data_IF_147989955151
#
_entry.id   IF_147989955151
#
_cell.length_a   1.000
_cell.length_b   1.000
_cell.length_c   1.000
_cell.angle_alpha   90.00
_cell.angle_beta   90.00
_cell.angle_gamma   90.00
#
_symmetry.space_group_name_H-M   'P 1'
#
loop_
_entity.id
_entity.type
_entity.pdbx_description
1 polymer ?
#
# COMPACT_ATOMS: atom_id res chain seq x y z
N UNK A 1 16.19 38.34 19.15
CA UNK A 1 15.40 37.67 20.07
C UNK A 1 14.23 36.60 19.42
N UNK A 2 13.27 37.52 18.52
CA UNK A 2 12.52 36.93 17.65
C UNK A 2 13.38 36.01 16.53
N UNK A 3 14.43 35.32 15.65
CA UNK A 3 15.15 34.69 15.48
C UNK A 3 14.96 33.45 15.95
N UNK A 4 15.00 33.37 17.42
CA UNK A 4 15.86 31.97 18.15
C UNK A 4 14.46 31.88 18.86
N UNK A 5 13.34 33.00 18.48
CA UNK A 5 11.76 32.38 18.87
C UNK A 5 11.88 31.42 17.81
N UNK A 6 11.80 32.15 16.43
CA UNK A 6 11.35 31.03 15.48
C UNK A 6 11.93 30.16 15.38
N UNK A 7 13.52 29.31 15.41
CA UNK A 7 13.94 28.43 15.44
C UNK A 7 13.38 27.57 16.60
N UNK A 8 13.40 28.28 17.45
CA UNK A 8 12.84 27.24 18.69
C UNK A 8 11.50 26.16 18.20
N UNK A 9 10.55 27.36 17.92
CA UNK A 9 9.29 26.96 17.60
C UNK A 9 9.23 25.78 15.87
N UNK A 10 10.37 25.85 15.37
CA UNK A 10 10.78 25.32 14.08
C UNK A 10 11.31 24.10 14.75
N UNK A 11 12.39 24.07 15.50
CA UNK A 11 12.64 22.47 16.13
C UNK A 11 11.75 21.81 16.95
N UNK A 12 10.86 22.60 17.81
CA UNK A 12 10.00 21.88 18.40
C UNK A 12 8.85 21.44 17.66
N UNK A 13 8.20 21.60 16.60
CA UNK A 13 7.58 21.48 15.41
C UNK A 13 8.19 19.97 14.85
N UNK A 14 9.18 20.26 14.40
CA UNK A 14 10.39 19.25 13.93
C UNK A 14 10.02 17.92 15.22
N UNK A 15 10.57 18.37 16.26
CA UNK A 15 10.73 16.86 16.87
C UNK A 15 9.18 16.65 17.51
N UNK A 16 8.26 17.36 17.15
CA UNK A 16 6.63 16.81 17.51
C UNK A 16 6.39 16.08 16.19
N UNK A 17 7.01 16.44 14.99
CA UNK A 17 6.68 15.68 13.96
C UNK A 17 7.42 14.56 13.82
N UNK A 18 8.72 14.22 14.10
CA UNK A 18 9.69 13.20 13.80
C UNK A 18 9.25 12.09 15.49
N UNK A 19 8.74 12.44 16.11
CA UNK A 19 8.20 11.34 17.10
C UNK A 19 6.70 11.04 17.17
N UNK A 20 5.71 11.58 16.02
CA UNK A 20 5.02 11.31 15.56
C UNK A 20 4.50 10.28 14.37
N UNK A 21 5.20 11.16 13.61
CA UNK A 21 6.29 9.50 12.30
C UNK A 21 6.73 8.58 12.87
N UNK A 22 7.66 8.37 13.63
CA UNK A 22 8.17 8.11 14.34
C UNK A 22 6.95 6.63 14.91
N UNK A 23 5.98 6.87 15.48
CA UNK A 23 4.88 5.97 16.33
C UNK A 23 4.48 5.51 15.20
N UNK A 24 3.48 6.31 13.87
CA UNK A 24 3.22 5.95 12.84
C UNK A 24 4.04 4.67 12.02
N UNK A 25 5.50 4.70 11.91
CA UNK A 25 6.29 4.02 11.45
C UNK A 25 6.42 2.50 11.94
N UNK A 26 6.42 2.52 13.00
CA UNK A 26 6.62 1.46 14.54
C UNK A 26 5.39 0.61 14.27
N UNK A 27 3.79 1.29 14.20
CA UNK A 27 2.85 0.73 14.12
C UNK A 27 2.40 0.40 12.44
N UNK A 28 3.30 0.33 11.29
CA UNK A 28 2.72 0.16 10.28
C UNK A 28 4.02 -1.19 10.06
N UNK A 29 5.20 -0.76 10.81
CA UNK A 29 6.22 -1.89 10.46
C UNK A 29 5.78 -3.26 11.14
N UNK A 30 5.18 -2.92 12.61
CA UNK A 30 4.57 -4.03 13.88
C UNK A 30 3.40 -5.14 13.01
N UNK A 31 2.50 -4.02 12.42
CA UNK A 31 1.46 -4.55 11.71
C UNK A 31 1.59 -5.80 10.48
N UNK A 32 2.54 -4.91 9.45
CA UNK A 32 2.78 -6.04 8.52
C UNK A 32 4.12 -6.60 9.02
N UNK A 33 4.98 -6.83 9.70
CA UNK A 33 5.55 -7.86 10.09
C UNK A 33 4.91 -9.26 11.19
N UNK A 34 3.87 -8.74 11.71
CA UNK A 34 3.29 -9.61 12.77
C UNK A 34 2.28 -10.90 11.44
N UNK A 35 1.50 -9.58 10.45
CA UNK A 35 1.06 -10.40 9.35
C UNK A 35 1.84 -11.37 8.19
N UNK A 36 3.16 -10.97 8.29
CA UNK A 36 4.05 -11.79 7.85
C UNK A 36 4.27 -13.01 8.18
N UNK A 37 4.54 -13.20 9.66
CA UNK A 37 4.64 -13.88 10.59
C UNK A 37 3.52 -15.10 10.61
N UNK A 38 2.27 -14.90 10.42
CA UNK A 38 1.11 -15.89 10.01
C UNK A 38 0.73 -16.55 8.98
N UNK A 39 2.15 -16.19 7.75
CA UNK A 39 2.08 -16.82 6.86
C UNK A 39 2.47 -18.36 7.12
N UNK A 40 3.36 -18.88 7.68
CA UNK A 40 3.57 -20.83 7.78
C UNK A 40 2.05 -21.29 8.53
N UNK A 41 1.43 -20.83 9.34
CA UNK A 41 -0.10 -20.82 9.51
C UNK A 41 -1.19 -20.96 8.40
N UNK A 42 -0.87 -19.96 7.72
CA UNK A 42 -1.91 -19.85 6.54
C UNK A 42 -1.55 -21.22 5.65
N UNK A 43 -0.81 -21.21 5.08
CA UNK A 43 0.03 -22.25 3.91
C UNK A 43 -0.25 -23.64 4.76
N UNK A 44 0.05 -23.72 6.01
CA UNK A 44 -0.08 -25.38 6.43
C UNK A 44 -1.50 -25.55 7.05
N UNK A 45 -2.54 -24.44 7.00
CA UNK A 45 -4.03 -24.91 7.51
C UNK A 45 -5.25 -24.48 6.38
N UNK A 46 -4.97 -23.52 5.35
CA UNK A 46 -5.72 -23.47 4.74
C UNK A 46 -5.40 -23.77 3.14
N UNK A 47 -6.29 -24.29 2.80
CA UNK A 47 -5.97 -24.93 1.03
C UNK A 47 -5.53 -23.45 -0.16
N UNK A 48 -5.02 -23.98 -1.23
CA UNK A 48 -4.67 -22.96 -2.06
C UNK A 48 -6.24 -22.10 -2.48
N UNK A 49 -7.01 -23.05 -3.03
CA UNK A 49 -8.08 -22.80 -3.53
C UNK A 49 -9.00 -21.32 -2.97
N UNK A 50 -8.99 -22.11 -1.38
CA UNK A 50 -9.32 -21.59 -0.56
C UNK A 50 -8.78 -19.78 -0.02
N UNK A 51 -7.50 -19.59 -0.22
CA UNK A 51 -6.69 -18.70 -0.05
C UNK A 51 -6.74 -17.31 -1.19
N UNK A 52 -7.08 -18.49 -1.74
CA UNK A 52 -7.11 -17.85 -3.85
C UNK A 52 -9.06 -17.15 -3.88
N UNK A 53 -9.65 -17.75 -2.84
CA UNK A 53 -10.82 -17.57 -2.75
C UNK A 53 -10.81 -15.96 -1.92
N UNK A 54 -10.10 -16.10 -0.81
CA UNK A 54 -10.25 -14.87 0.19
C UNK A 54 -9.44 -14.04 -0.66
N UNK A 55 -8.62 -13.82 -1.25
CA UNK A 55 -7.63 -13.09 -2.22
C UNK A 55 -8.55 -11.92 -2.74
N UNK A 56 -9.54 -13.18 -3.82
CA UNK A 56 -10.22 -12.54 -5.01
C UNK A 56 -11.42 -11.91 -4.42
N UNK A 57 -12.22 -12.50 -3.58
CA UNK A 57 -13.23 -11.46 -2.64
C UNK A 57 -12.85 -10.28 -2.24
N UNK A 58 -11.95 -10.45 -1.35
CA UNK A 58 -11.13 -9.06 -0.98
C UNK A 58 -10.77 -7.94 -2.44
N UNK A 59 -10.45 -8.61 -3.41
CA UNK A 59 -10.45 -7.45 -4.22
C UNK A 59 -11.26 -6.95 -4.87
N UNK A 60 -12.36 -7.83 -4.97
CA UNK A 60 -13.92 -7.56 -5.38
C UNK A 60 -14.51 -6.68 -4.16
N UNK A 61 -14.70 -6.69 -3.28
CA UNK A 61 -14.80 -5.94 -1.83
C UNK A 61 -13.87 -4.47 -2.08
N UNK A 62 -12.82 -4.57 -2.24
CA UNK A 62 -12.20 -3.30 -2.32
C UNK A 62 -12.08 -2.25 -4.04
N UNK A 63 -12.47 -2.81 -4.84
CA UNK A 63 -13.38 -2.34 -6.11
C UNK A 63 -14.30 -1.90 -6.21
N UNK A 64 -15.60 -2.61 -5.15
CA UNK A 64 -17.17 -2.26 -5.23
C UNK A 64 -17.03 -1.13 -3.59
N UNK A 65 -15.82 -0.72 -3.01
CA UNK A 65 -15.90 0.12 -1.93
C UNK A 65 -15.07 1.36 -2.77
N UNK A 66 -14.04 1.20 -3.35
CA UNK A 66 -13.40 2.41 -4.25
C UNK A 66 -14.63 3.07 -4.88
N UNK A 67 -15.38 2.72 -5.66
CA UNK A 67 -16.53 3.09 -6.39
C UNK A 67 -17.83 3.35 -5.83
N UNK A 68 -18.53 2.91 -4.71
CA UNK A 68 -19.63 2.88 -4.02
C UNK A 68 -19.29 4.51 -2.64
N UNK A 69 -18.18 4.15 -2.16
CA UNK A 69 -18.12 5.00 -0.85
C UNK A 69 -17.19 6.27 -1.31
N UNK A 70 -16.91 6.15 -2.83
CA UNK A 70 -16.22 7.61 -3.60
C UNK A 70 -14.91 8.30 -2.85
N UNK A 71 -14.37 7.41 -1.72
CA UNK A 71 -13.47 7.99 -0.88
C UNK A 71 -13.98 9.35 0.04
N UNK A 72 -14.98 8.83 0.74
CA UNK A 72 -15.74 9.85 1.28
C UNK A 72 -14.82 10.71 2.26
N UNK A 73 -14.33 9.91 3.07
CA UNK A 73 -13.36 10.17 3.87
C UNK A 73 -12.42 10.87 3.79
N UNK A 74 -11.85 11.13 2.88
CA UNK A 74 -10.79 12.12 2.46
C UNK A 74 -11.71 13.55 2.35
N UNK A 75 -12.24 13.32 1.60
CA UNK A 75 -13.36 14.50 1.63
C UNK A 75 -14.03 15.18 3.00
N UNK A 76 -14.49 14.08 3.70
CA UNK A 76 -15.09 14.97 5.20
C UNK A 76 -13.33 15.41 6.06
N UNK A 77 -12.65 14.84 6.17
CA UNK A 77 -11.20 15.32 6.53
C UNK A 77 -10.95 16.70 6.15
N UNK A 78 -10.88 16.56 4.23
CA UNK A 78 -10.24 17.92 3.97
C UNK A 78 -11.42 19.24 4.23
N UNK A 79 -12.59 18.94 3.94
CA UNK A 79 -13.77 19.64 4.10
C UNK A 79 -13.82 20.34 5.77
N UNK A 80 -13.46 18.89 6.64
CA UNK A 80 -13.59 19.36 8.32
C UNK A 80 -12.20 20.47 8.95
N UNK A 81 -11.25 20.92 7.85
CA UNK A 81 -9.96 21.85 8.06
C UNK A 81 -10.69 22.82 7.95
N UNK A 82 -11.58 23.44 7.15
CA UNK A 82 -12.14 24.89 6.56
C UNK A 82 -13.11 25.09 7.81
N UNK A 83 -13.48 24.15 9.27
CA UNK A 83 -14.65 24.53 9.81
C UNK A 83 -13.66 24.60 11.16
N UNK A 84 -14.59 25.64 12.45
CA UNK A 84 -13.28 25.14 13.67
C UNK A 84 -14.82 25.09 14.57
N UNK A 85 -14.42 24.57 15.87
CA UNK A 85 -15.87 24.64 17.16
C UNK A 85 -16.56 23.69 16.55
N UNK A 86 -17.72 24.02 17.16
CA UNK A 86 -18.82 23.11 16.71
C UNK A 86 -19.35 23.26 15.09
N UNK A 87 -19.58 24.07 14.50
CA UNK A 87 -19.72 24.11 12.43
C UNK A 87 -18.95 23.48 12.25
N UNK A 88 -18.01 22.72 12.59
CA UNK A 88 -16.75 21.33 12.07
C UNK A 88 -17.91 20.02 11.95
N UNK A 89 -18.94 19.99 12.85
CA UNK A 89 -20.28 19.16 12.61
C UNK A 89 -20.48 19.11 11.25
N UNK A 90 -20.73 19.69 10.78
CA UNK A 90 -21.26 19.92 9.41
C UNK A 90 -21.11 19.17 8.88
N UNK A 91 -19.26 19.49 8.04
CA UNK A 91 -18.92 18.67 6.86
C UNK A 91 -18.59 16.73 7.41
N UNK A 92 -19.00 16.81 8.99
CA UNK A 92 -18.74 15.12 9.01
C UNK A 92 -20.68 14.56 8.73
N UNK A 93 -21.19 15.63 9.74
CA UNK A 93 -22.59 15.00 8.88
C UNK A 93 -23.15 14.66 7.90
N UNK A 94 -22.55 15.52 6.83
CA UNK A 94 -23.18 15.58 5.55
C UNK A 94 -21.96 14.70 4.68
N UNK A 95 -20.86 14.33 5.46
CA UNK A 95 -20.20 13.06 5.08
C UNK A 95 -20.84 11.74 5.25
N UNK A 96 -21.07 11.77 6.66
CA UNK A 96 -22.06 10.66 7.14
C UNK A 96 -22.73 10.62 6.18
N UNK A 97 -23.54 11.31 5.81
CA UNK A 97 -25.06 11.46 5.04
C UNK A 97 -24.46 10.35 3.40
N UNK A 98 -23.88 10.73 3.08
CA UNK A 98 -23.26 10.24 1.69
C UNK A 98 -22.72 8.72 2.13
N UNK A 99 -21.87 8.86 3.06
CA UNK A 99 -21.69 6.97 3.90
C UNK A 99 -22.79 6.04 3.99
N UNK A 100 -24.23 6.86 4.40
CA UNK A 100 -25.10 5.98 4.69
C UNK A 100 -25.49 5.78 3.26
N UNK A 101 -25.76 6.58 2.54
CA UNK A 101 -26.31 6.12 1.24
C UNK A 101 -25.45 5.32 0.13
N UNK A 102 -24.16 5.33 0.57
CA UNK A 102 -23.09 4.91 -0.42
C UNK A 102 -23.54 3.06 0.64
N UNK A 103 -23.53 3.00 1.91
CA UNK A 103 -23.89 1.72 2.46
C UNK A 103 -24.93 1.08 1.67
N UNK A 104 -26.06 2.06 1.61
CA UNK A 104 -27.04 0.98 1.57
C UNK A 104 -27.33 0.88 -0.18
N UNK A 105 -26.46 1.42 -0.99
CA UNK A 105 -26.29 1.08 -2.54
C UNK A 105 -25.32 0.29 -1.85
N UNK A 106 -24.44 -0.04 -1.30
CA UNK A 106 -23.44 -1.64 -1.17
C UNK A 106 -24.25 -2.73 -1.02
N UNK A 107 -25.05 -2.65 0.08
CA UNK A 107 -25.95 -3.23 0.51
C UNK A 107 -26.71 -3.77 -0.78
N UNK A 108 -27.50 -3.42 -1.63
CA UNK A 108 -28.47 -3.60 -2.96
C UNK A 108 -27.53 -4.29 -3.53
N UNK A 109 -26.27 -4.22 -3.76
CA UNK A 109 -25.31 -4.33 -4.96
C UNK A 109 -25.03 -5.61 -4.52
N UNK A 110 -24.19 -5.90 -3.44
CA UNK A 110 -23.91 -7.09 -2.68
C UNK A 110 -24.93 -8.23 -2.82
N UNK A 111 -25.91 -8.32 -1.99
CA UNK A 111 -27.04 -8.93 -1.89
C UNK A 111 -27.77 -9.26 -3.46
N UNK A 112 -28.16 -8.19 -4.17
CA UNK A 112 -28.40 -8.57 -5.43
C UNK A 112 -27.38 -9.28 -6.68
N UNK A 113 -25.56 -8.90 -5.82
CA UNK A 113 -25.14 -9.75 -7.03
C UNK A 113 -25.14 -11.35 -6.14
N UNK A 114 -25.47 -11.77 -4.72
CA UNK A 114 -25.73 -12.93 -4.39
C UNK A 114 -27.44 -13.66 -4.36
N UNK A 115 -27.94 -12.63 -5.62
CA UNK A 115 -28.94 -13.65 -6.10
C UNK A 115 -28.78 -13.97 -7.26
N UNK A 116 -27.60 -13.45 -7.88
CA UNK A 116 -27.14 -14.25 -9.60
C UNK A 116 -25.89 -15.09 -9.09
N UNK A 117 -24.99 -15.08 -8.64
CA UNK A 117 -23.99 -15.75 -8.17
C UNK A 117 -24.44 -16.53 -6.84
N UNK A 118 -23.80 -18.20 -7.00
CA UNK A 118 -23.44 -18.58 -5.61
C UNK A 118 -22.41 -18.35 -5.08
N UNK A 119 -22.30 -16.99 -3.96
CA UNK A 119 -21.22 -16.18 -3.36
C UNK A 119 -21.51 -17.31 -1.63
N UNK A 120 -20.42 -18.25 -1.77
CA UNK A 120 -19.93 -18.32 0.11
C UNK A 120 -20.15 -17.51 0.77
N UNK A 121 -20.42 -17.76 2.26
CA UNK A 121 -20.44 -16.63 2.84
C UNK A 121 -20.32 -15.16 2.49
N UNK A 122 -21.63 -14.98 1.97
CA UNK A 122 -21.85 -13.87 1.35
C UNK A 122 -22.21 -12.56 2.32
N UNK A 123 -22.75 -13.04 3.82
CA UNK A 123 -22.87 -12.13 4.80
C UNK A 123 -21.87 -11.72 5.63
N UNK A 124 -21.11 -12.60 5.32
CA UNK A 124 -19.73 -12.14 6.68
C UNK A 124 -18.73 -11.71 5.52
N UNK A 125 -18.76 -11.62 4.27
CA UNK A 125 -18.14 -10.75 3.38
C UNK A 125 -18.77 -10.02 2.93
N UNK A 126 -20.07 -9.58 3.44
CA UNK A 126 -20.74 -8.20 3.36
C UNK A 126 -20.52 -7.55 4.77
N UNK A 127 -20.05 -8.38 5.71
CA UNK A 127 -19.85 -7.58 7.28
C UNK A 127 -18.09 -6.78 6.97
N UNK A 128 -17.42 -7.73 6.09
CA UNK A 128 -16.12 -7.87 6.46
C UNK A 128 -15.81 -6.26 5.76
N UNK A 129 -17.00 -5.79 4.65
CA UNK A 129 -16.86 -4.75 3.75
C UNK A 129 -17.19 -4.12 4.20
N UNK A 130 -18.37 -3.83 5.11
CA UNK A 130 -18.91 -2.68 5.82
C UNK A 130 -17.68 -2.52 7.34
N UNK A 131 -17.19 -3.14 7.89
CA UNK A 131 -16.57 -2.69 9.12
C UNK A 131 -15.23 -2.27 8.54
N UNK A 132 -14.76 -2.35 7.74
CA UNK A 132 -13.60 -2.07 6.44
C UNK A 132 -13.71 -0.49 6.57
N UNK A 133 -14.94 -0.31 6.00
CA UNK A 133 -15.26 1.15 5.47
C UNK A 133 -15.74 1.90 6.41
N UNK A 134 -16.78 1.47 7.81
CA UNK A 134 -16.36 2.17 9.06
C UNK A 134 -15.18 1.90 10.11
N UNK A 135 -14.40 1.04 9.71
CA UNK A 135 -12.50 1.58 10.24
C UNK A 135 -11.88 2.52 9.67
N UNK A 136 -12.05 2.50 8.36
CA UNK A 136 -11.76 3.31 7.95
C UNK A 136 -12.27 5.15 7.91
N UNK A 137 -13.59 5.34 7.90
CA UNK A 137 -13.99 6.63 8.07
C UNK A 137 -13.94 7.15 9.28
N UNK A 138 -13.91 6.34 10.89
CA UNK A 138 -13.44 5.86 12.07
C UNK A 138 -12.14 7.00 12.14
N UNK A 139 -10.82 6.40 11.20
CA UNK A 139 -9.68 6.08 11.43
C UNK A 139 -9.41 7.87 10.75
N UNK A 140 -9.99 7.89 9.79
CA UNK A 140 -9.72 9.80 9.13
C UNK A 140 -10.46 10.63 10.12
N UNK A 141 -11.63 10.24 10.92
CA UNK A 141 -12.21 11.36 11.68
C UNK A 141 -11.03 11.41 13.04
N UNK A 142 -10.49 10.53 13.81
CA UNK A 142 -9.45 10.25 14.46
C UNK A 142 -8.34 11.42 13.69
N UNK A 143 -7.88 11.48 12.57
CA UNK A 143 -6.82 11.85 12.37
C UNK A 143 -7.32 13.42 12.35
N UNK A 144 -8.05 13.86 11.99
CA UNK A 144 -8.95 15.45 11.81
C UNK A 144 -9.23 15.73 13.13
N UNK A 145 -9.23 15.08 14.39
CA UNK A 145 -8.95 15.86 15.22
C UNK A 145 -7.64 15.28 16.37
N UNK A 146 -6.48 15.24 15.41
CA UNK A 146 -5.34 15.32 15.69
C UNK A 146 -5.05 14.04 16.80
N UNK A 147 -5.63 13.20 17.05
CA UNK A 147 -5.83 12.01 17.57
C UNK A 147 -4.99 10.82 17.15
N UNK A 148 -3.95 11.59 16.89
CA UNK A 148 -2.63 10.55 15.61
C UNK A 148 -2.52 9.58 16.49
N UNK A 149 -2.09 9.43 17.76
CA UNK A 149 -1.24 8.41 18.29
C UNK A 149 -2.37 7.34 19.22
N UNK A 150 -3.29 8.03 19.63
CA UNK A 150 -4.97 6.96 19.32
C UNK A 150 -5.43 6.01 18.00
N UNK A 151 -5.26 6.97 16.67
CA UNK A 151 -5.04 5.55 15.86
C UNK A 151 -3.91 4.76 15.56
N UNK A 152 -2.47 5.47 15.52
CA UNK A 152 -1.70 4.05 15.65
C UNK A 152 -1.64 2.69 16.68
N UNK A 153 -2.18 3.55 18.33
CA UNK A 153 -2.19 2.42 19.31
C UNK A 153 -3.59 1.87 19.14
N UNK A 154 -4.97 2.01 18.49
CA UNK A 154 -5.67 0.98 18.03
C UNK A 154 -5.45 -0.02 16.79
N UNK A 155 -4.82 0.90 15.77
CA UNK A 155 -4.52 0.14 14.82
C UNK A 155 -3.38 -1.27 15.40
N UNK A 156 -2.15 -1.02 16.20
CA UNK A 156 -1.74 -2.09 16.92
C UNK A 156 -2.44 -3.33 17.54
N UNK A 157 -3.73 -2.49 18.39
CA UNK A 157 -4.53 -3.57 19.09
C UNK A 157 -4.97 -4.44 18.28
N UNK A 158 -5.68 -3.49 17.22
CA UNK A 158 -6.93 -4.40 16.30
C UNK A 158 -6.34 -5.58 15.46
N UNK A 159 -4.50 -5.25 15.32
CA UNK A 159 -3.76 -6.32 14.20
C UNK A 159 -3.31 -7.29 15.28
N UNK A 160 -3.28 -6.89 16.77
CA UNK A 160 -3.13 -8.22 17.58
C UNK A 160 -4.30 -9.13 17.74
N UNK A 161 -5.31 -8.27 18.02
CA UNK A 161 -6.45 -9.21 18.65
C UNK A 161 -6.93 -9.93 16.84
N UNK A 162 -6.37 -9.06 15.59
CA UNK A 162 -7.18 -10.23 14.31
C UNK A 162 -6.12 -11.05 14.36
N UNK A 163 -4.90 -10.98 14.80
CA UNK A 163 -3.50 -12.43 14.71
C UNK A 163 -4.06 -13.10 16.01
N UNK A 164 -4.80 -13.27 17.02
CA UNK A 164 -4.77 -13.88 17.87
C UNK A 164 -6.05 -14.97 17.59
N UNK A 165 -7.26 -14.05 17.10
CA UNK A 165 -8.14 -14.84 16.20
C UNK A 165 -7.84 -15.61 15.28
N UNK A 166 -7.05 -15.15 13.95
CA UNK A 166 -6.72 -16.34 12.92
C UNK A 166 -6.02 -17.51 13.59
N UNK A 167 -5.13 -17.45 14.61
CA UNK A 167 -4.22 -18.40 15.32
C UNK A 167 -5.56 -19.30 16.20
N UNK A 168 -6.49 -18.68 16.78
CA UNK A 168 -7.37 -19.27 17.24
C UNK A 168 -8.58 -19.92 16.59
N UNK A 169 -8.95 -19.41 15.29
CA UNK A 169 -9.83 -19.86 14.46
C UNK A 169 -9.18 -20.78 13.22
N UNK A 170 -8.26 -20.89 12.97
CA UNK A 170 -7.34 -21.54 11.66
C UNK A 170 -6.79 -22.78 12.78
N UNK A 171 -5.97 -22.65 13.54
CA UNK A 171 -5.44 -23.83 14.40
C UNK A 171 -6.20 -24.59 15.15
N UNK A 172 -7.12 -24.17 15.76
CA UNK A 172 -7.87 -24.38 17.27
C UNK A 172 -8.83 -25.25 16.71
N UNK A 173 -9.75 -23.97 15.78
CA UNK A 173 -11.08 -24.46 15.44
C UNK A 173 -11.28 -25.13 14.19
N UNK A 174 -9.78 -25.31 13.32
CA UNK A 174 -10.22 -25.67 12.10
C UNK A 174 -10.70 -25.10 11.28
N UNK A 175 -11.09 -23.88 10.92
CA UNK A 175 -11.97 -23.35 9.91
C UNK A 175 -11.27 -22.86 8.95
N UNK A 176 -11.97 -22.82 7.59
CA UNK A 176 -11.29 -22.92 6.20
C UNK A 176 -10.79 -21.20 5.82
N UNK A 177 -11.15 -20.31 4.85
CA UNK A 177 -10.87 -19.05 4.69
C UNK A 177 -11.85 -18.34 5.15
N UNK A 178 -12.89 -18.42 5.72
CA UNK A 178 -14.37 -17.92 7.20
C UNK A 178 -13.43 -17.31 8.11
N UNK A 179 -12.63 -17.86 8.19
CA UNK A 179 -11.72 -17.54 9.66
C UNK A 179 -10.62 -16.13 9.58
N UNK A 180 -10.69 -16.01 8.09
CA UNK A 180 -9.99 -14.88 7.50
C UNK A 180 -10.51 -13.74 8.37
N UNK A 181 -11.74 -13.60 7.68
CA UNK A 181 -13.02 -12.62 7.60
C UNK A 181 -13.61 -12.14 8.99
N UNK A 182 -13.55 -13.69 9.65
CA UNK A 182 -14.21 -13.36 11.19
C UNK A 182 -13.02 -12.22 11.84
N UNK A 183 -12.19 -12.93 11.43
CA UNK A 183 -10.79 -12.62 12.77
C UNK A 183 -10.29 -10.71 12.03
N UNK A 184 -10.80 -10.50 10.52
CA UNK A 184 -10.74 -8.95 10.41
C UNK A 184 -11.61 -8.33 10.53
N UNK A 185 -13.08 -8.72 11.07
CA UNK A 185 -14.07 -8.30 11.40
C UNK A 185 -13.69 -8.01 12.88
N UNK A 186 -13.06 -8.90 13.75
CA UNK A 186 -13.16 -8.62 14.97
C UNK A 186 -11.98 -7.49 15.33
N UNK A 187 -11.63 -8.03 14.63
CA UNK A 187 -10.13 -6.62 14.43
C UNK A 187 -10.65 -5.02 14.19
N UNK A 188 -11.49 -5.09 13.19
CA UNK A 188 -12.03 -4.00 12.83
C UNK A 188 -12.79 -3.24 13.91
N UNK A 189 -14.23 -4.06 14.36
CA UNK A 189 -14.72 -3.91 15.27
C UNK A 189 -13.74 -3.12 16.75
N UNK A 190 -12.92 -3.66 16.94
CA UNK A 190 -11.93 -3.67 18.16
C UNK A 190 -11.36 -2.20 17.89
N UNK A 191 -11.06 -1.74 16.54
CA UNK A 191 -10.33 -0.56 16.31
C UNK A 191 -11.87 0.28 16.38
N UNK A 192 -12.79 0.31 15.41
CA UNK A 192 -13.76 1.33 15.89
C UNK A 192 -14.31 1.69 17.01
N UNK A 193 -14.09 0.89 18.05
CA UNK A 193 -14.48 0.84 19.31
C UNK A 193 -13.95 1.60 20.17
N UNK A 194 -12.33 1.40 20.07
CA UNK A 194 -10.92 2.38 20.65
C UNK A 194 -11.47 3.73 19.97
N UNK A 195 -10.91 3.58 18.69
CA UNK A 195 -11.41 4.76 18.34
C UNK A 195 -12.90 5.74 18.57
N UNK A 196 -13.59 4.98 18.48
CA UNK A 196 -15.22 6.21 18.80
C UNK A 196 -15.04 6.65 19.58
N UNK A 197 -14.90 5.62 20.73
CA UNK A 197 -14.78 6.09 21.98
C UNK A 197 -13.51 7.41 22.44
N UNK A 198 -12.60 6.77 22.12
CA UNK A 198 -11.27 8.06 22.12
C UNK A 198 -12.01 9.45 21.57
N UNK A 199 -12.45 9.57 20.30
CA UNK A 199 -12.77 10.66 19.68
C UNK A 199 -14.67 11.30 20.33
N UNK A 200 -14.94 10.07 20.96
CA UNK A 200 -16.35 10.58 21.54
C UNK A 200 -17.04 10.65 20.33
N UNK A 201 -17.29 9.85 19.23
CA UNK A 201 -17.95 9.54 18.06
C UNK A 201 -19.09 10.31 17.95
N UNK A 202 -20.13 9.46 18.83
CA UNK A 202 -21.68 10.44 18.83
C UNK A 202 -21.98 11.88 19.28
N UNK A 203 -20.73 12.57 19.74
CA UNK A 203 -20.77 14.19 19.97
C UNK A 203 -20.69 14.46 18.27
N UNK A 204 -19.90 13.76 17.73
CA UNK A 204 -19.54 14.82 16.70
C UNK A 204 -19.93 14.76 15.39
N UNK A 205 -22.01 13.95 15.57
CA UNK A 205 -22.75 13.78 14.56
C UNK A 205 -23.95 14.53 15.30
N UNK A 206 -24.29 15.41 14.42
CA UNK A 206 -25.88 16.19 15.16
C UNK A 206 -26.71 16.30 13.40
N UNK A 207 -27.72 15.74 13.87
CA UNK A 207 -28.61 15.62 12.31
C UNK A 207 -29.01 17.27 12.07
N UNK A 208 -29.27 18.27 12.68
CA UNK A 208 -29.08 19.54 12.43
C UNK A 208 -27.88 20.19 11.98
N UNK A 209 -26.85 19.98 11.96
CA UNK A 209 -25.80 20.18 11.15
C UNK A 209 -25.53 19.66 10.04
N UNK A 210 -26.64 19.34 9.32
CA UNK A 210 -26.49 18.45 8.11
C UNK A 210 -26.62 19.72 7.24
N UNK A 211 -25.81 19.79 6.38
CA UNK A 211 -25.68 20.80 5.01
C UNK A 211 -25.83 20.40 3.58
N UNK A 212 -26.70 21.10 3.00
CA UNK A 212 -26.75 20.51 1.67
C UNK A 212 -26.16 20.78 0.75
N UNK A 213 -25.50 21.85 0.33
CA UNK A 213 -24.57 22.44 -0.75
C UNK A 213 -23.36 21.84 -0.13
N UNK A 214 -22.81 21.73 1.31
CA UNK A 214 -21.72 21.13 1.48
C UNK A 214 -22.02 19.62 1.28
N UNK A 215 -23.01 19.09 1.09
CA UNK A 215 -22.86 17.72 0.78
C UNK A 215 -22.51 17.07 -0.42
N UNK A 216 -23.28 18.34 -1.69
CA UNK A 216 -22.74 18.45 -3.04
C UNK A 216 -21.57 18.89 -3.40
N UNK A 217 -20.86 19.70 -2.75
CA UNK A 217 -19.63 19.89 -2.67
C UNK A 217 -18.50 18.94 -2.68
N UNK A 218 -18.96 18.33 -1.41
CA UNK A 218 -18.14 17.08 -1.41
C UNK A 218 -18.24 15.69 -1.94
N UNK A 219 -19.39 15.63 -2.33
CA UNK A 219 -19.90 14.48 -3.56
C UNK A 219 -18.71 14.85 -4.68
N UNK A 220 -18.89 16.00 -5.20
CA UNK A 220 -18.36 16.50 -6.76
C UNK A 220 -16.64 16.60 -6.27
N UNK A 221 -16.35 16.96 -5.05
CA UNK A 221 -14.71 16.86 -4.73
C UNK A 221 -14.50 15.14 -4.97
N UNK A 222 -15.17 14.51 -4.34
CA UNK A 222 -14.77 13.04 -4.00
C UNK A 222 -14.87 12.18 -5.39
N UNK A 223 -15.89 12.75 -6.53
CA UNK A 223 -15.88 11.54 -7.66
C UNK A 223 -14.39 11.99 -8.37
N UNK A 224 -13.60 13.03 -8.91
CA UNK A 224 -12.38 12.31 -9.02
C UNK A 224 -11.31 11.71 -8.76
N UNK A 225 -11.53 11.74 -6.94
CA UNK A 225 -10.68 10.50 -6.35
C UNK A 225 -11.45 9.10 -6.72
N UNK A 226 -12.03 9.06 -6.39
CA UNK A 226 -13.23 7.67 -7.12
C UNK A 226 -12.82 6.70 -8.02
N UNK A 227 -12.64 7.91 -9.12
CA UNK A 227 -11.98 7.36 -10.21
C UNK A 227 -10.45 7.12 -10.41
N UNK A 228 -9.75 8.35 -9.83
CA UNK A 228 -8.47 7.50 -9.24
C UNK A 228 -8.00 6.22 -8.85
N UNK A 229 -8.93 6.03 -7.88
CA UNK A 229 -8.60 4.83 -6.65
C UNK A 229 -9.40 3.66 -7.55
N UNK A 230 -10.23 3.73 -8.31
CA UNK A 230 -10.39 2.44 -9.59
C UNK A 230 -9.67 2.43 -10.89
N UNK A 231 -9.53 3.36 -11.22
CA UNK A 231 -7.86 3.13 -12.16
C UNK A 231 -7.04 2.42 -11.00
N UNK A 232 -6.37 3.16 -10.27
CA UNK A 232 -4.90 2.00 -9.47
C UNK A 232 -5.49 0.47 -8.87
N UNK A 233 -6.65 0.35 -9.03
CA UNK A 233 -7.37 -1.08 -8.93
C UNK A 233 -7.31 -1.61 -10.05
N UNK A 234 -7.77 -0.99 -10.94
CA UNK A 234 -7.17 -2.08 -12.51
C UNK A 234 -5.82 -2.04 -12.29
N UNK A 235 -4.86 -1.02 -11.92
CA UNK A 235 -3.45 -1.56 -12.08
C UNK A 235 -3.29 -2.29 -11.52
N UNK A 236 -3.43 -2.46 -10.21
CA UNK A 236 -2.89 -3.66 -8.73
C UNK A 236 -3.77 -4.43 -8.65
N UNK A 237 -5.08 -4.75 -8.56
CA UNK A 237 -5.70 -5.64 -7.70
C UNK A 237 -6.44 -6.75 -9.41
N UNK A 238 -6.34 -5.95 -10.24
CA UNK A 238 -7.16 -6.76 -11.22
C UNK A 238 -6.96 -7.82 -11.66
N UNK A 239 -5.30 -8.21 -11.56
CA UNK A 239 -5.06 -9.33 -11.85
C UNK A 239 -4.88 -10.98 -10.96
N UNK A 240 -5.72 -10.43 -9.69
CA UNK A 240 -6.67 -11.44 -8.87
C UNK A 240 -7.87 -12.40 -9.69
N UNK A 241 -8.74 -11.23 -10.21
CA UNK A 241 -9.84 -11.48 -11.09
C UNK A 241 -9.29 -12.28 -12.09
N UNK A 242 -8.28 -11.55 -12.90
CA UNK A 242 -7.78 -12.06 -13.68
C UNK A 242 -7.39 -13.59 -14.16
N UNK A 243 -6.34 -14.01 -13.30
CA UNK A 243 -6.03 -15.24 -12.90
C UNK A 243 -7.05 -16.15 -12.60
N UNK A 244 -7.84 -15.44 -11.49
CA UNK A 244 -9.29 -17.00 -11.40
C UNK A 244 -10.10 -17.22 -12.30
N UNK A 245 -9.91 -16.09 -13.33
CA UNK A 245 -11.29 -16.19 -14.44
C UNK A 245 -10.23 -16.93 -15.18
N UNK A 246 -9.43 -16.88 -15.97
CA UNK A 246 -8.56 -17.42 -17.26
C UNK A 246 -7.81 -18.73 -16.67
N UNK A 247 -7.15 -18.68 -15.18
CA UNK A 247 -6.70 -20.36 -14.98
C UNK A 247 -7.22 -20.83 -13.62
N UNK A 248 -7.38 -20.34 -12.65
CA UNK A 248 -8.51 -20.40 -11.10
C UNK A 248 -7.74 -19.75 -9.87
N UNK A 249 -8.87 -20.56 -9.26
CA UNK A 249 -9.00 -19.99 -7.86
C UNK A 249 -7.47 -19.85 -7.01
N UNK A 250 -6.90 -21.49 -7.76
CA UNK A 250 -5.75 -22.11 -7.05
C UNK A 250 -4.45 -21.65 -6.91
N UNK A 251 -4.78 -20.99 -8.55
CA UNK A 251 -3.80 -20.07 -8.53
C UNK A 251 -3.76 -19.07 -8.58
N UNK A 252 -4.71 -18.04 -8.03
CA UNK A 252 -4.77 -16.88 -7.16
C UNK A 252 -4.08 -17.36 -5.94
N UNK A 253 -4.38 -18.46 -5.30
CA UNK A 253 -3.27 -18.64 -4.46
C UNK A 253 -2.21 -18.39 -4.18
N UNK A 254 -1.31 -19.17 -5.16
CA UNK A 254 -0.16 -18.91 -5.30
C UNK A 254 0.20 -17.53 -5.19
N UNK A 255 -0.33 -16.70 -6.58
CA UNK A 255 0.19 -15.31 -6.77
C UNK A 255 0.14 -14.39 -5.12
N UNK A 256 -1.21 -14.66 -4.76
CA UNK A 256 -1.31 -14.25 -3.15
C UNK A 256 0.04 -14.44 -2.61
N UNK A 257 0.59 -15.38 -2.05
CA UNK A 257 1.48 -16.02 -1.47
C UNK A 257 3.09 -15.17 -1.61
N UNK A 258 3.12 -15.02 -3.01
CA UNK A 258 4.09 -14.60 -3.49
C UNK A 258 4.36 -12.88 -3.50
N UNK A 259 2.84 -13.01 -3.49
CA UNK A 259 2.74 -11.14 -2.92
C UNK A 259 2.63 -10.53 -1.62
N UNK A 260 2.81 -11.93 -0.93
CA UNK A 260 2.93 -11.08 0.53
C UNK A 260 4.52 -10.91 0.96
N UNK A 261 5.41 -11.90 0.28
CA UNK A 261 6.94 -11.00 -0.05
C UNK A 261 7.33 -9.87 0.21
N UNK A 262 6.66 -9.01 -1.27
CA UNK A 262 6.63 -7.79 -1.50
C UNK A 262 6.12 -6.67 0.12
N UNK A 263 5.77 -7.24 1.20
CA UNK A 263 5.78 -6.64 2.30
C UNK A 263 7.05 -5.94 2.74
N UNK A 264 7.59 -6.49 2.68
CA UNK A 264 9.41 -6.39 3.03
C UNK A 264 9.45 -4.67 2.02
N UNK A 265 9.42 -4.83 1.03
CA UNK A 265 9.55 -3.51 0.34
C UNK A 265 8.91 -2.40 0.33
N UNK A 266 7.72 -2.69 0.49
CA UNK A 266 6.64 -1.90 0.99
C UNK A 266 6.92 -1.43 2.35
N UNK A 267 7.42 -1.98 3.08
CA UNK A 267 7.54 -1.41 4.55
C UNK A 267 8.96 -0.81 4.66
N UNK A 268 9.69 -0.45 3.79
CA UNK A 268 11.00 -0.03 3.85
C UNK A 268 10.57 1.73 3.06
N UNK A 269 9.84 1.40 1.86
CA UNK A 269 9.52 2.59 0.93
C UNK A 269 8.11 3.25 1.59
N UNK A 270 7.97 2.79 2.32
CA UNK A 270 6.78 3.57 3.13
C UNK A 270 6.88 4.41 4.01
N UNK A 271 8.45 4.01 5.06
CA UNK A 271 9.23 5.29 5.63
C UNK A 271 9.76 6.36 4.92
N UNK A 272 10.37 5.73 3.88
CA UNK A 272 11.03 6.43 2.92
C UNK A 272 10.24 7.42 2.18
N UNK A 273 9.03 7.54 2.15
CA UNK A 273 7.97 7.98 1.46
C UNK A 273 7.46 9.10 1.98
N UNK A 274 7.41 8.83 3.45
CA UNK A 274 6.98 10.07 4.66
C UNK A 274 7.80 10.90 5.28
N UNK A 275 9.35 10.78 5.05
CA UNK A 275 10.22 11.27 5.13
C UNK A 275 10.70 12.46 3.82
N UNK A 276 10.54 11.53 2.79
CA UNK A 276 10.61 12.25 1.43
C UNK A 276 9.34 13.41 0.93
N UNK A 277 7.80 13.24 1.42
CA UNK A 277 7.25 13.83 0.87
C UNK A 277 7.41 15.54 1.86
N UNK A 278 8.13 15.10 3.08
CA UNK A 278 8.22 16.51 4.45
C UNK A 278 9.11 17.21 3.84
N UNK A 279 10.37 16.37 3.03
CA UNK A 279 11.39 17.37 2.83
C UNK A 279 10.81 18.01 1.46
N UNK A 280 10.02 16.96 0.63
CA UNK A 280 9.92 17.63 -1.20
C UNK A 280 8.93 18.83 -0.76
N UNK A 281 7.85 18.93 0.04
CA UNK A 281 7.30 20.04 0.58
C UNK A 281 7.54 20.99 1.72
N UNK A 282 8.31 20.60 1.74
CA UNK A 282 9.14 21.81 2.55
C UNK A 282 10.35 22.77 1.40
N UNK A 283 10.60 21.71 0.72
CA UNK A 283 11.63 22.24 -0.22
C UNK A 283 10.87 23.51 -1.28
N UNK A 284 9.70 23.15 -1.29
CA UNK A 284 8.65 23.53 -2.63
C UNK A 284 8.10 24.76 -2.35
N UNK A 285 8.02 25.16 -0.62
CA UNK A 285 7.45 26.27 0.00
C UNK A 285 8.62 27.44 0.33
N UNK A 286 9.84 26.81 -0.17
CA UNK A 286 10.99 27.63 0.09
C UNK A 286 11.38 27.88 -1.04
N UNK A 287 10.63 27.59 -2.24
CA UNK A 287 11.15 27.99 -3.51
C UNK A 287 12.96 27.74 -3.66
N UNK A 288 13.48 27.07 -2.84
CA UNK A 288 14.99 26.69 -3.22
C UNK A 288 15.23 26.56 -4.73
N UNK A 289 16.59 26.70 -5.30
CA UNK A 289 17.48 26.72 -6.18
C UNK A 289 17.55 25.41 -6.98
N UNK A 290 17.78 25.17 -8.07
CA UNK A 290 18.38 23.45 -8.53
C UNK A 290 17.63 22.66 -7.95
N UNK A 291 15.94 22.73 -8.34
CA UNK A 291 15.17 21.72 -7.87
C UNK A 291 15.55 20.07 -8.89
N UNK A 292 15.98 20.62 -9.92
CA UNK A 292 15.93 19.34 -10.58
C UNK A 292 17.50 18.40 -10.66
N UNK A 293 18.20 18.70 -9.73
CA UNK A 293 19.41 18.20 -9.42
C UNK A 293 19.21 17.70 -8.21
N UNK A 294 18.51 18.12 -7.24
CA UNK A 294 17.90 17.48 -5.96
C UNK A 294 17.06 16.58 -6.31
N UNK A 295 15.84 16.30 -7.05
CA UNK A 295 15.16 15.51 -7.43
C UNK A 295 15.75 14.04 -8.58
N UNK A 296 16.81 14.75 -8.95
CA UNK A 296 17.67 13.54 -9.98
C UNK A 296 18.55 13.22 -8.75
N UNK A 297 18.89 13.54 -7.67
CA UNK A 297 19.54 12.70 -6.99
C UNK A 297 19.22 12.11 -6.31
N UNK A 298 18.07 12.22 -5.28
CA UNK A 298 17.57 11.26 -4.79
C UNK A 298 16.51 10.35 -5.51
N UNK A 299 15.97 10.78 -6.64
CA UNK A 299 15.37 9.44 -7.68
C UNK A 299 16.37 8.16 -7.97
N UNK A 300 17.38 8.68 -8.11
CA UNK A 300 18.50 7.43 -8.66
C UNK A 300 19.16 6.97 -7.59
N UNK A 301 19.35 7.52 -6.15
CA UNK A 301 19.68 7.17 -4.70
C UNK A 301 18.47 5.99 -4.65
N UNK A 302 17.49 6.08 -4.51
CA UNK A 302 16.27 5.93 -4.18
C UNK A 302 16.06 4.45 -4.86
N UNK A 303 15.99 4.64 -6.26
CA UNK A 303 16.45 3.50 -7.62
C UNK A 303 17.37 2.63 -7.15
N UNK A 304 18.84 3.25 -6.93
CA UNK A 304 19.97 2.26 -6.31
C UNK A 304 19.38 1.45 -5.42
N UNK A 305 19.12 2.42 -3.61
CA UNK A 305 18.27 1.17 -2.73
C UNK A 305 17.17 0.18 -2.91
N UNK A 306 16.20 0.56 -3.46
CA UNK A 306 15.53 -0.85 -3.95
C UNK A 306 15.94 -2.00 -5.01
N UNK A 307 16.65 -1.30 -5.92
CA UNK A 307 17.61 -2.26 -6.59
C UNK A 307 18.56 -3.00 -5.89
N UNK A 308 19.38 -2.82 -5.11
CA UNK A 308 20.77 -3.00 -4.28
C UNK A 308 19.78 -3.76 -3.65
N UNK A 309 18.67 -3.51 -2.44
CA UNK A 309 17.79 -4.11 -1.58
C UNK A 309 17.28 -5.47 -2.31
N UNK A 310 16.31 -5.51 -3.35
CA UNK A 310 16.07 -6.84 -4.16
C UNK A 310 17.52 -7.58 -4.57
N UNK A 311 18.34 -7.24 -4.77
CA UNK A 311 19.08 -8.27 -5.25
C UNK A 311 19.59 -9.24 -3.62
N UNK A 312 19.62 -8.51 -2.49
CA UNK A 312 19.48 -9.16 -1.36
C UNK A 312 18.32 -10.06 -0.83
N UNK A 313 17.18 -9.52 -1.14
CA UNK A 313 15.81 -10.05 -0.95
C UNK A 313 15.67 -11.41 -1.65
N UNK A 314 15.83 -11.57 -2.61
CA UNK A 314 15.43 -12.32 -3.17
C UNK A 314 16.38 -13.81 -3.10
N UNK A 315 17.37 -13.85 -2.93
CA UNK A 315 18.21 -14.83 -2.39
C UNK A 315 17.79 -15.40 -0.91
N UNK A 316 17.75 -14.07 0.14
CA UNK A 316 17.01 -14.19 0.86
C UNK A 316 15.68 -15.22 1.53
N UNK A 317 14.99 -14.88 0.45
CA UNK A 317 13.72 -15.56 0.47
C UNK A 317 13.89 -16.89 0.30
N UNK A 318 14.68 -17.26 -0.95
CA UNK A 318 14.94 -18.76 -1.08
C UNK A 318 15.81 -19.51 0.20
N UNK A 319 16.17 -19.04 1.06
CA UNK A 319 16.41 -19.17 2.17
C UNK A 319 15.00 -19.84 3.39
N UNK A 320 14.63 -18.87 3.35
CA UNK A 320 13.17 -18.55 4.50
C UNK A 320 11.93 -19.54 4.05
N UNK A 321 11.90 -19.83 2.36
CA UNK A 321 10.94 -19.97 2.01
C UNK A 321 10.35 -21.33 2.42
N UNK A 322 11.35 -22.74 2.65
CA UNK A 322 10.78 -23.36 2.54
C UNK A 322 10.54 -23.70 4.02
N UNK A 323 11.17 -22.99 5.24
CA UNK A 323 10.89 -22.54 6.52
C UNK A 323 9.39 -21.90 6.58
N UNK A 324 8.95 -21.07 6.19
CA UNK A 324 7.64 -20.51 6.10
C UNK A 324 6.69 -20.88 5.14
N UNK A 325 7.09 -21.20 4.14
CA UNK A 325 5.65 -22.04 3.37
C UNK A 325 5.67 -23.76 3.22
N UNK A 326 4.54 -24.08 2.96
CA UNK A 326 3.74 -25.71 3.37
C UNK A 326 4.51 -25.71 1.46
N UNK A 327 5.21 -27.61 1.63
CA UNK A 327 5.18 -27.70 -0.16
C UNK A 327 3.94 -27.42 -0.59
N UNK A 328 2.67 -27.76 -0.45
CA UNK A 328 1.42 -27.12 -1.14
C UNK A 328 1.44 -26.21 -1.86
N UNK A 329 2.30 -24.92 -1.19
CA UNK A 329 2.60 -23.73 -2.05
C UNK A 329 4.22 -23.67 -2.87
N UNK A 330 4.54 -24.97 -2.91
CA UNK A 330 5.95 -24.85 -3.09
C UNK A 330 6.50 -23.84 -4.98
N UNK A 331 5.07 -24.14 -5.05
CA UNK A 331 5.17 -23.07 -6.75
C UNK A 331 5.19 -22.02 -6.60
N UNK A 332 4.41 -21.13 -5.90
CA UNK A 332 4.27 -19.85 -5.78
C UNK A 332 6.16 -19.17 -5.15
N UNK A 333 7.17 -20.29 -5.24
CA UNK A 333 8.69 -19.60 -5.25
C UNK A 333 8.57 -19.24 -6.82
N UNK A 334 8.19 -19.66 -7.89
CA UNK A 334 8.58 -19.15 -8.87
C UNK A 334 7.87 -18.22 -9.40
N UNK A 335 7.06 -17.22 -8.89
CA UNK A 335 5.74 -16.14 -8.59
C UNK A 335 7.32 -15.07 -8.14
N UNK A 336 7.66 -15.32 -7.29
CA UNK A 336 8.74 -14.14 -6.43
C UNK A 336 9.18 -13.03 -7.07
N UNK A 337 10.27 -14.01 -7.97
CA UNK A 337 11.04 -12.55 -8.86
C UNK A 337 10.48 -11.69 -9.34
N UNK A 338 9.36 -12.36 -10.08
CA UNK A 338 8.77 -11.10 -10.67
C UNK A 338 7.51 -10.47 -10.39
N UNK A 339 6.87 -10.66 -9.40
CA UNK A 339 6.00 -10.21 -8.21
C UNK A 339 6.78 -8.71 -7.64
N UNK A 340 8.09 -9.02 -7.39
CA UNK A 340 8.95 -8.30 -6.22
C UNK A 340 9.50 -7.26 -7.25
N UNK A 341 9.68 -7.94 -8.84
CA UNK A 341 10.52 -6.68 -9.69
C UNK A 341 9.43 -5.56 -9.99
N UNK A 342 7.91 -6.33 -9.97
CA UNK A 342 6.99 -5.22 -10.97
C UNK A 342 6.47 -4.29 -9.45
N UNK A 343 6.55 -5.02 -7.91
CA UNK A 343 6.75 -4.10 -6.72
C UNK A 343 7.59 -2.91 -6.60
N UNK A 344 8.53 -3.32 -7.35
CA UNK A 344 9.87 -2.16 -7.08
C UNK A 344 9.42 -1.17 -7.71
N UNK A 345 9.17 -1.20 -9.25
CA UNK A 345 8.42 -0.29 -10.08
C UNK A 345 7.66 -0.17 -9.95
N UNK A 346 6.40 -0.24 -9.05
CA UNK A 346 5.45 0.49 -8.17
C UNK A 346 5.99 1.18 -7.12
N UNK A 347 7.09 1.13 -6.68
CA UNK A 347 7.56 1.74 -5.95
C UNK A 347 7.64 3.18 -6.28
N UNK A 348 8.70 2.86 -7.36
CA UNK A 348 9.04 4.12 -8.28
C UNK A 348 7.92 5.00 -8.43
N UNK A 349 7.04 4.60 -9.17
CA UNK A 349 5.71 5.44 -9.67
C UNK A 349 5.48 6.07 -8.24
N UNK A 350 5.27 5.23 -7.21
CA UNK A 350 5.04 6.15 -5.95
C UNK A 350 5.50 7.20 -5.47
N UNK A 351 7.06 7.34 -5.88
CA UNK A 351 7.74 8.36 -5.61
C UNK A 351 7.72 9.56 -6.58
N UNK A 352 7.62 8.90 -7.81
CA UNK A 352 7.26 9.87 -8.74
C UNK A 352 5.66 10.77 -8.94
N UNK A 353 5.08 10.06 -8.20
CA UNK A 353 3.91 10.91 -7.40
C UNK A 353 3.92 11.68 -6.64
N UNK A 354 4.52 11.50 -5.70
CA UNK A 354 4.95 12.45 -4.70
C UNK A 354 5.72 13.73 -5.27
N UNK A 355 6.54 13.67 -6.28
CA UNK A 355 7.52 14.91 -6.77
C UNK A 355 6.03 15.52 -7.30
N UNK A 356 5.04 15.12 -8.35
CA UNK A 356 3.70 15.56 -9.02
C UNK A 356 3.02 16.13 -8.05
N UNK A 357 2.84 15.30 -6.95
CA UNK A 357 2.08 16.40 -5.68
C UNK A 357 2.86 17.45 -5.29
N UNK A 358 3.74 17.84 -5.41
CA UNK A 358 4.56 18.40 -4.60
C UNK A 358 5.00 20.00 -5.58
N UNK A 359 4.88 19.41 -6.82
CA UNK A 359 4.96 20.65 -7.73
C UNK A 359 3.42 20.92 -8.25
N UNK A 360 2.22 20.13 -7.45
CA UNK A 360 0.77 20.83 -7.55
C UNK A 360 -0.06 20.14 -8.68
N UNK A 361 0.54 19.24 -9.41
CA UNK A 361 0.24 18.67 -11.03
C UNK A 361 0.06 17.39 -10.75
N UNK A 362 -1.50 17.22 -9.63
CA UNK A 362 -2.14 15.60 -9.56
C UNK A 362 -2.77 15.42 -10.64
N UNK A 363 -3.26 16.11 -11.29
CA UNK A 363 -3.92 15.53 -12.95
C UNK A 363 -3.16 14.47 -13.71
N UNK A 364 -1.68 14.36 -13.57
CA UNK A 364 -1.30 13.86 -14.26
C UNK A 364 -1.23 12.40 -13.60
N UNK A 365 -1.44 12.61 -12.46
CA UNK A 365 -1.33 10.70 -11.61
C UNK A 365 -2.50 10.35 -12.05
N UNK A 366 -3.86 10.97 -12.63
CA UNK A 366 -4.89 10.19 -12.74
C UNK A 366 -4.54 9.63 -14.87
N UNK A 367 -4.16 10.70 -15.75
CA UNK A 367 -3.94 9.92 -16.51
C UNK A 367 -2.74 9.09 -16.90
N UNK A 368 -1.64 8.91 -16.55
CA UNK A 368 -0.98 8.03 -16.23
C UNK A 368 -0.72 7.03 -15.36
N UNK A 369 -1.85 6.64 -14.04
CA UNK A 369 -2.62 5.64 -13.63
C UNK A 369 -3.51 4.85 -14.80
N UNK A 370 -4.37 5.79 -15.14
CA UNK A 370 -5.01 5.25 -16.31
C UNK A 370 -4.35 4.07 -17.36
N UNK A 371 -3.05 5.14 -17.70
CA UNK A 371 -2.60 4.49 -18.93
C UNK A 371 -2.07 3.50 -18.88
N UNK A 372 -1.37 3.00 -17.43
CA UNK A 372 -0.71 1.79 -16.81
C UNK A 372 -1.80 1.13 -16.65
N UNK A 373 -3.11 0.90 -16.06
CA UNK A 373 -4.45 0.57 -16.04
C UNK A 373 -4.62 -0.44 -17.53
N UNK A 374 -4.63 0.67 -18.57
CA UNK A 374 -4.72 -0.17 -19.75
C UNK A 374 -4.18 -0.92 -19.98
N UNK A 375 -2.76 -1.03 -20.05
CA UNK A 375 -1.17 -1.78 -20.57
C UNK A 375 -1.51 -3.14 -19.29
N UNK A 376 -2.18 -2.98 -18.51
CA UNK A 376 -1.97 -3.80 -17.28
C UNK A 376 -3.28 -4.92 -17.41
N UNK A 377 -3.96 -4.58 -18.17
CA UNK A 377 -5.53 -5.31 -18.15
C UNK A 377 -5.09 -5.70 -19.30
N UNK A 378 -5.24 -5.32 -20.44
CA UNK A 378 -4.74 -5.73 -22.02
C UNK A 378 -3.25 -6.59 -21.92
N UNK A 379 -2.09 -6.89 -20.92
CA UNK A 379 -1.29 -7.65 -20.94
C UNK A 379 -1.39 -8.73 -20.27
N UNK A 380 -2.39 -8.38 -19.19
CA UNK A 380 -2.49 -9.96 -18.62
C UNK A 380 -3.42 -10.72 -19.52
N UNK A 381 -4.30 -10.44 -20.16
CA UNK A 381 -4.96 -11.03 -20.73
C UNK A 381 -4.28 -12.30 -21.66
N UNK A 382 -3.49 -11.51 -22.43
CA UNK A 382 -2.17 -11.58 -23.21
C UNK A 382 -1.28 -12.69 -22.86
N UNK A 383 -1.03 -12.62 -21.50
CA UNK A 383 -0.42 -13.03 -21.10
C UNK A 383 -0.42 -14.78 -20.52
N UNK A 384 -1.48 -14.20 -19.65
CA UNK A 384 -1.98 -15.48 -18.83
C UNK A 384 -2.02 -16.53 -19.44
N UNK A 385 -2.82 -16.76 -20.66
CA UNK A 385 -2.83 -18.46 -21.16
C UNK A 385 -1.38 -18.95 -22.02
N UNK A 386 -0.29 -18.30 -21.71
CA UNK A 386 0.82 -18.42 -22.60
C UNK A 386 1.67 -18.47 -21.46
N UNK A 387 1.96 -18.05 -20.59
CA UNK A 387 2.79 -18.12 -19.77
C UNK A 387 2.31 -18.13 -18.35
N UNK A 388 1.21 -18.66 -17.88
CA UNK A 388 0.75 -18.75 -16.80
C UNK A 388 0.57 -17.86 -15.83
N UNK A 389 0.80 -17.98 -14.35
CA UNK A 389 0.31 -17.05 -13.23
C UNK A 389 1.30 -15.78 -13.53
N UNK A 390 2.54 -16.16 -13.90
CA UNK A 390 4.05 -15.20 -13.74
C UNK A 390 3.44 -14.10 -14.82
N UNK A 391 2.76 -14.27 -15.85
CA UNK A 391 1.91 -13.35 -16.80
C UNK A 391 1.56 -12.50 -15.89
N UNK A 392 0.29 -12.52 -15.10
CA UNK A 392 0.30 -11.44 -13.84
C UNK A 392 0.87 -10.52 -13.46
N UNK A 393 2.19 -11.12 -12.86
CA UNK A 393 3.21 -10.05 -12.78
C UNK A 393 4.19 -9.33 -13.73
N UNK A 394 4.21 -10.16 -14.28
CA UNK A 394 4.79 -9.25 -15.99
C UNK A 394 3.93 -8.23 -16.44
N UNK A 395 2.42 -8.69 -16.41
CA UNK A 395 1.73 -7.42 -16.73
C UNK A 395 1.65 -6.52 -15.96
N UNK A 396 1.86 -6.50 -14.74
CA UNK A 396 2.02 -5.34 -13.53
C UNK A 396 3.18 -4.92 -13.56
N UNK A 397 4.12 -5.18 -13.81
CA UNK A 397 5.18 -4.94 -14.53
C UNK A 397 5.29 -3.78 -15.36
N UNK A 398 4.67 -4.27 -16.57
CA UNK A 398 4.58 -3.71 -17.88
C UNK A 398 3.80 -2.15 -17.62
N UNK A 399 2.25 -2.62 -16.83
CA UNK A 399 1.45 -1.40 -16.80
C UNK A 399 2.52 -0.06 -15.65
N UNK A 400 3.09 -0.65 -14.58
CA UNK A 400 3.97 0.11 -14.05
C UNK A 400 4.88 1.09 -14.81
N UNK A 401 5.85 0.08 -15.76
CA UNK A 401 6.83 0.57 -16.73
C UNK A 401 6.05 1.90 -17.40
N UNK A 402 4.81 1.40 -18.34
CA UNK A 402 4.27 2.76 -18.94
C UNK A 402 3.79 3.70 -17.88
N UNK A 403 3.52 3.68 -17.01
CA UNK A 403 3.39 4.50 -16.10
C UNK A 403 4.54 5.50 -15.48
N UNK A 404 5.53 5.25 -15.32
CA UNK A 404 6.52 5.88 -15.07
C UNK A 404 7.43 6.09 -15.81
N UNK A 405 7.37 5.25 -17.26
CA UNK A 405 7.94 6.00 -18.55
C UNK A 405 7.67 7.38 -18.70
N UNK A 406 5.93 7.69 -19.35
CA UNK A 406 5.09 9.19 -19.33
C UNK A 406 5.71 10.11 -18.15
N UNK A 407 5.76 9.65 -16.64
CA UNK A 407 6.03 10.52 -15.59
C UNK A 407 7.49 11.03 -15.40
N UNK A 408 8.55 9.77 -16.01
CA UNK A 408 9.63 10.50 -16.47
C UNK A 408 9.90 11.58 -17.01
N UNK A 409 9.16 11.37 -18.52
CA UNK A 409 9.45 11.51 -19.38
C UNK A 409 8.70 13.52 -19.12
N UNK A 410 7.79 13.63 -18.51
CA UNK A 410 7.15 14.60 -18.13
C UNK A 410 8.12 15.46 -16.87
N UNK A 411 7.95 14.76 -15.69
CA UNK A 411 9.33 15.39 -15.03
C UNK A 411 10.40 15.96 -15.70
N UNK A 412 10.80 15.26 -16.74
CA UNK A 412 12.03 15.59 -17.48
C UNK A 412 12.23 16.65 -18.03
N UNK A 413 10.64 17.23 -18.72
CA UNK A 413 10.03 18.63 -19.42
C UNK A 413 9.56 19.76 -18.39
N UNK A 414 9.13 19.30 -17.07
CA UNK A 414 8.91 20.20 -16.17
C UNK A 414 9.90 20.77 -15.42
N UNK A 415 11.14 19.75 -14.56
CA UNK A 415 12.26 20.21 -13.78
C UNK A 415 13.07 19.17 -14.32
N UNK A 416 13.25 18.90 -15.35
CA UNK A 416 14.99 18.66 -16.03
C UNK A 416 15.23 17.27 -15.04
N UNK A 417 14.52 16.28 -14.48
CA UNK A 417 15.05 15.10 -13.59
C UNK A 417 15.54 14.34 -14.96
N UNK A 418 16.47 13.55 -15.02
CA UNK A 418 17.24 12.44 -15.21
C UNK A 418 17.27 11.15 -14.19
N UNK A 419 17.51 10.21 -15.03
CA UNK A 419 17.81 8.35 -14.80
C UNK A 419 19.09 8.07 -14.87
N UNK A 420 19.75 7.31 -14.19
CA UNK A 420 20.59 6.51 -14.70
C UNK A 420 19.95 5.18 -15.17
N UNK A 421 20.46 5.23 -16.88
CA UNK A 421 20.00 4.30 -17.83
C UNK A 421 20.99 2.96 -17.44
N UNK A 422 22.04 3.37 -17.13
CA UNK A 422 23.37 2.81 -16.91
C UNK A 422 23.43 1.78 -15.90
N UNK A 423 23.32 2.24 -14.92
CA UNK A 423 23.18 1.63 -13.63
C UNK A 423 21.66 0.74 -13.82
N UNK A 424 20.77 1.31 -14.62
CA UNK A 424 18.88 0.30 -14.06
C UNK A 424 19.66 -1.10 -15.42
N UNK A 425 20.34 -0.62 -16.60
CA UNK A 425 20.32 -1.68 -17.69
C UNK A 425 21.86 -3.16 -16.98
N UNK A 426 22.57 -2.36 -16.26
CA UNK A 426 23.29 -2.92 -16.10
C UNK A 426 22.83 -4.37 -14.67
N UNK A 427 21.86 -3.25 -13.61
CA UNK A 427 21.62 -3.85 -12.50
C UNK A 427 20.09 -5.27 -13.38
N UNK A 428 19.53 -5.06 -13.71
CA UNK A 428 19.07 -5.77 -14.54
C UNK A 428 19.67 -7.64 -15.52
N UNK A 429 20.88 -7.12 -16.20
CA UNK A 429 21.36 -8.51 -16.21
C UNK A 429 21.72 -8.95 -14.47
N UNK A 430 22.16 -8.29 -13.84
CA UNK A 430 22.99 -9.15 -12.80
C UNK A 430 21.47 -9.77 -11.91
N UNK A 431 20.05 -9.00 -11.80
CA UNK A 431 18.72 -9.56 -11.38
C UNK A 431 18.50 -10.82 -11.77
N UNK A 432 18.68 -11.14 -13.33
CA UNK A 432 18.17 -12.10 -14.52
C UNK A 432 19.13 -12.85 -13.75
N UNK A 433 20.33 -12.93 -13.48
CA UNK A 433 21.57 -14.04 -12.92
C UNK A 433 21.15 -14.55 -11.47
N UNK A 434 21.02 -13.58 -10.70
CA UNK A 434 20.11 -13.84 -9.47
C UNK A 434 19.15 -14.38 -9.19
N UNK A 435 17.86 -14.17 -10.12
CA UNK A 435 17.00 -14.92 -10.22
C UNK A 435 16.89 -16.35 -10.46
N UNK A 436 18.01 -16.51 -11.26
CA UNK A 436 17.83 -18.11 -11.95
C UNK A 436 18.45 -18.49 -11.43
N UNK A 437 19.63 -17.76 -10.08
CA UNK A 437 20.22 -18.80 -9.31
C UNK A 437 19.29 -18.86 -7.81
N UNK A 438 18.51 -18.43 -7.73
CA UNK A 438 17.29 -18.15 -6.76
C UNK A 438 16.34 -19.61 -6.55
N UNK A 439 15.94 -19.83 -8.78
CA UNK A 439 15.24 -21.05 -8.93
C UNK A 439 15.83 -22.37 -8.62
N UNK A 440 17.34 -22.33 -8.90
CA UNK A 440 17.95 -23.59 -9.57
C UNK A 440 19.01 -24.04 -8.30
N UNK A 441 19.00 -22.86 -7.66
CA UNK A 441 20.53 -23.34 -6.49
C UNK A 441 19.88 -23.71 -5.27
N UNK A 442 20.67 -24.44 -4.50
CA UNK A 442 20.88 -24.87 -3.26
C UNK A 442 20.52 -23.62 -1.98
N UNK A 443 20.44 -23.89 -0.56
CA UNK A 443 20.53 -22.70 0.17
C UNK A 443 21.92 -22.60 0.72
N UNK A 444 22.57 -23.22 0.56
CA UNK A 444 24.22 -22.47 0.33
C UNK A 444 24.69 -21.45 -0.69
N UNK A 445 24.21 -21.62 -1.78
CA UNK A 445 24.55 -20.78 -2.59
C UNK A 445 23.55 -19.55 -2.56
N UNK A 446 22.31 -19.82 -2.44
CA UNK A 446 21.63 -18.76 -2.31
C UNK A 446 21.91 -17.77 -0.64
N UNK A 447 22.92 -18.24 0.61
CA UNK A 447 23.05 -17.30 1.34
C UNK A 447 24.61 -16.96 0.70
N UNK A 448 25.68 -17.09 0.14
CA UNK A 448 26.66 -17.07 -0.37
C UNK A 448 26.20 -15.25 -1.33
N UNK A 449 25.07 -15.35 -2.63
CA UNK A 449 24.52 -14.86 -2.93
C UNK A 449 23.55 -13.95 -2.37
N UNK A 450 23.42 -13.97 -0.82
CA UNK A 450 23.30 -12.72 -0.08
C UNK A 450 24.16 -12.00 0.26
N UNK A 451 25.49 -12.65 0.75
CA UNK A 451 26.76 -12.02 1.27
C UNK A 451 27.47 -11.17 0.03
N UNK A 452 27.38 -11.76 -1.43
CA UNK A 452 27.84 -10.92 -2.85
C UNK A 452 26.99 -9.78 -2.74
N UNK A 453 25.29 -9.68 -2.70
CA UNK A 453 24.35 -8.72 -2.86
C UNK A 453 24.84 -7.73 -1.87
N UNK A 454 25.33 -7.93 -0.53
CA UNK A 454 25.62 -7.33 0.59
C UNK A 454 27.13 -6.80 -0.11
N UNK A 455 28.39 -6.88 -0.03
CA UNK A 455 29.59 -6.93 -1.07
C UNK A 455 29.39 -5.42 -2.30
N UNK A 456 28.09 -5.78 -2.82
CA UNK A 456 28.01 -5.31 -4.06
C UNK A 456 27.09 -3.83 -3.61
N UNK A 457 25.95 -3.85 -3.00
CA UNK A 457 25.83 -3.23 -2.09
C UNK A 457 26.70 -1.63 -1.78
N UNK A 458 27.44 -2.05 -0.67
CA UNK A 458 28.32 -1.65 0.23
C UNK A 458 29.46 -1.03 -0.85
N UNK A 459 29.96 -1.62 -2.17
CA UNK A 459 30.64 -0.98 -3.62
C UNK A 459 29.58 -0.14 -4.09
N UNK A 460 28.25 0.38 -4.21
CA UNK A 460 27.56 0.85 -5.07
C UNK A 460 27.55 2.05 -4.22
N UNK A 461 27.41 2.04 -2.76
CA UNK A 461 26.76 2.83 -2.07
C UNK A 461 28.35 3.86 -0.93
N UNK A 462 29.53 3.32 -1.46
CA UNK A 462 30.93 3.53 -0.74
C UNK A 462 31.07 5.13 -0.84
N UNK A 463 30.71 5.72 -1.59
CA UNK A 463 30.64 7.48 -1.55
C UNK A 463 29.91 8.14 -0.42
N UNK A 464 28.78 7.65 -0.39
CA UNK A 464 27.70 8.06 0.30
C UNK A 464 28.27 7.68 1.55
N UNK A 465 28.65 6.22 1.95
CA UNK A 465 28.95 5.66 2.96
C UNK A 465 30.21 6.72 3.71
N UNK A 466 31.85 7.15 3.14
CA UNK A 466 32.33 8.09 3.19
C UNK A 466 31.71 9.08 3.69
N UNK A 467 30.55 9.32 3.11
CA UNK A 467 30.54 11.09 3.91
C UNK A 467 29.61 10.69 4.83
N UNK A 468 29.01 9.80 5.42
CA UNK A 468 28.49 9.57 6.38
C UNK A 468 29.31 9.30 7.52
N UNK A 469 30.62 9.13 7.13
CA UNK A 469 31.49 8.25 8.44
C UNK A 469 32.02 9.29 8.68
N UNK A 470 32.34 9.97 7.58
CA UNK A 470 33.28 11.52 7.90
C UNK A 470 32.74 12.47 8.98
N UNK A 471 31.36 12.23 8.58
CA UNK A 471 30.49 13.47 9.67
C UNK A 471 30.48 13.26 11.38
N UNK A 472 30.09 11.55 10.96
CA UNK A 472 30.13 11.06 12.66
C UNK A 472 31.71 11.01 13.17
N UNK A 473 32.66 11.09 12.71
CA UNK A 473 34.50 11.31 12.98
C UNK A 473 34.48 12.40 13.52
N UNK A 474 33.78 13.64 13.03
CA UNK A 474 33.82 15.16 13.21
C UNK A 474 33.31 15.53 14.20
N UNK A 475 32.27 14.90 14.62
CA UNK A 475 31.31 15.39 15.80
C UNK A 475 31.80 14.14 17.22
#
# INVERSE_FOLDING_TARGET
>A
MVENQIRRITVKNLWKFVKTSGIYFIGTVLHKLITFFLLPIYTKYIDKADLGTYDLATAYINFLCSILFLDIWSGIMRFAFEYEGEERKKPITSGIAIFTGSTVLYTIVLFGAGCIFDIKYLPLIYLYGIMMNIQTLVGYLARTYGKNALYTTSGLVSSFVTVACNILFIVYFRMDYSALFISACIGYLVNIVVLGWGIKLPKLISVSAFDKDLFKRMLIFSLPLCMNSVAYWFLTSYNRVAISNVLSVSENGLYSIAGRFSSFITLFTTCFNMAWQEMSYSREAQKQTNQGEFYTTALNSYIKFLCMGLLMLIPAISVIFPIMINESYADAKQLVPYYLLATIVSCISSFFGNIFTAIKKNNVLFYTTVAGSVVNVVSVHLLLPIVGVQGASIALFLGFMVNNTIRAYLLKKEIQVSIDLKFIVAWAIVYIGVSYIYLHANAIINVLNVFVGGLLTLFVFRKELKEILGTIKNR
#
